data_IF_578171874754
#
_entry.id   IF_578171874754
#
_cell.length_a   1.000
_cell.length_b   1.000
_cell.length_c   1.000
_cell.angle_alpha   90.00
_cell.angle_beta   90.00
_cell.angle_gamma   90.00
#
_symmetry.space_group_name_H-M   'P 1'
#
loop_
_entity.id
_entity.type
_entity.pdbx_description
1 polymer ?
#
# COMPACT_ATOMS: atom_id res chain seq x y z
N UNK A 1 -27.08 31.65 -21.34
CA UNK A 1 -27.00 30.90 -20.02
C UNK A 1 -27.27 29.54 -20.35
N UNK A 2 -27.35 28.72 -21.55
CA UNK A 2 -27.55 26.91 -21.59
C UNK A 2 -25.81 26.29 -21.61
N UNK A 3 -25.01 27.53 -22.09
CA UNK A 3 -24.06 26.90 -22.30
C UNK A 3 -22.94 26.78 -21.00
N UNK A 4 -23.05 27.67 -19.83
CA UNK A 4 -22.20 27.68 -18.84
C UNK A 4 -23.08 26.34 -17.63
N UNK A 5 -24.09 26.27 -17.96
CA UNK A 5 -24.68 24.75 -17.16
C UNK A 5 -23.91 23.61 -18.29
N UNK A 6 -24.24 23.58 -19.14
CA UNK A 6 -23.64 22.31 -20.13
C UNK A 6 -22.22 21.84 -19.49
N UNK A 7 -21.00 23.00 -19.57
CA UNK A 7 -19.96 23.19 -18.77
C UNK A 7 -19.54 22.51 -17.39
N UNK A 8 -20.44 23.09 -16.81
CA UNK A 8 -20.49 22.49 -15.44
C UNK A 8 -21.14 21.26 -15.00
N UNK A 9 -21.61 20.80 -16.22
CA UNK A 9 -22.42 19.11 -16.02
C UNK A 9 -21.10 18.29 -16.30
N UNK A 10 -20.52 18.83 -17.53
CA UNK A 10 -18.87 18.46 -17.86
C UNK A 10 -17.77 17.95 -17.26
N UNK A 11 -17.99 19.35 -16.86
CA UNK A 11 -16.55 19.31 -15.26
C UNK A 11 -16.89 18.32 -14.20
N UNK A 12 -17.87 18.29 -13.92
CA UNK A 12 -18.73 17.11 -12.60
C UNK A 12 -18.42 16.19 -13.42
N UNK A 13 -18.78 15.63 -14.38
CA UNK A 13 -18.75 14.18 -14.94
C UNK A 13 -17.20 13.94 -14.95
N UNK A 14 -16.44 14.69 -15.19
CA UNK A 14 -15.03 14.50 -15.22
C UNK A 14 -14.42 14.30 -13.77
N UNK A 15 -14.77 14.74 -12.91
CA UNK A 15 -14.15 15.01 -11.74
C UNK A 15 -14.84 13.49 -11.32
N UNK A 16 -15.86 12.90 -11.81
CA UNK A 16 -16.26 11.88 -11.13
C UNK A 16 -15.68 10.63 -11.90
N UNK A 17 -15.53 11.01 -13.05
CA UNK A 17 -14.27 9.69 -13.91
C UNK A 17 -13.31 9.39 -13.20
N UNK A 18 -12.70 10.39 -13.03
CA UNK A 18 -10.76 11.06 -12.78
C UNK A 18 -11.28 9.92 -10.92
N UNK A 19 -11.77 9.99 -10.15
CA UNK A 19 -12.25 9.84 -8.57
C UNK A 19 -12.09 7.57 -9.16
N UNK A 20 -12.80 7.54 -9.86
CA UNK A 20 -13.30 6.09 -10.14
C UNK A 20 -12.19 5.32 -10.91
N UNK A 21 -10.56 6.20 -11.21
CA UNK A 21 -9.82 5.44 -11.86
C UNK A 21 -9.37 4.19 -10.93
N UNK A 22 -9.04 2.78 -10.94
CA UNK A 22 -8.34 1.72 -10.85
C UNK A 22 -7.29 2.04 -10.29
N UNK A 23 -7.09 2.13 -9.05
CA UNK A 23 -6.12 2.29 -7.88
C UNK A 23 -4.60 1.15 -8.59
N UNK A 24 -3.93 1.35 -8.85
CA UNK A 24 -2.61 0.62 -9.59
C UNK A 24 -2.15 -0.21 -7.95
N UNK A 25 -1.97 -1.67 -8.41
CA UNK A 25 -1.12 -2.14 -7.43
C UNK A 25 0.23 -1.69 -7.01
N UNK A 26 0.45 -2.22 -5.24
CA UNK A 26 1.57 -1.62 -4.49
C UNK A 26 2.63 -2.44 -5.38
N UNK A 27 3.80 -1.84 -5.93
CA UNK A 27 4.66 -2.50 -6.44
C UNK A 27 5.53 -3.13 -5.51
N UNK A 28 6.47 -4.21 -5.96
CA UNK A 28 7.48 -4.17 -4.18
C UNK A 28 8.24 -3.17 -3.62
N UNK A 29 8.57 -2.24 -4.14
CA UNK A 29 9.66 -0.97 -3.95
C UNK A 29 8.74 0.01 -3.03
N UNK A 30 7.49 -0.06 -3.64
CA UNK A 30 6.77 1.10 -2.90
C UNK A 30 6.18 -0.07 -1.72
N UNK A 31 5.83 -0.90 -1.51
CA UNK A 31 5.61 -2.04 -0.27
C UNK A 31 6.80 -2.06 1.11
N UNK A 32 8.30 -1.98 0.23
CA UNK A 32 9.81 -1.81 1.08
C UNK A 32 9.36 -0.57 1.85
N UNK A 33 9.25 0.41 1.09
CA UNK A 33 9.33 1.84 1.52
C UNK A 33 8.01 2.19 2.44
N UNK A 34 6.52 1.62 2.03
CA UNK A 34 5.75 1.63 2.98
C UNK A 34 6.00 1.06 4.16
N UNK A 35 6.54 0.03 4.17
CA UNK A 35 7.14 -1.15 4.96
C UNK A 35 8.32 -0.35 6.23
N UNK A 36 8.98 0.72 5.50
CA UNK A 36 10.34 1.52 6.32
C UNK A 36 9.76 2.63 7.28
N UNK A 37 8.58 3.16 6.37
CA UNK A 37 8.17 4.25 6.81
C UNK A 37 7.13 4.04 7.80
N UNK A 38 6.43 3.24 8.12
CA UNK A 38 5.88 2.54 9.00
C UNK A 38 6.70 2.21 10.05
N UNK A 39 7.89 1.36 9.84
CA UNK A 39 8.57 1.57 11.48
C UNK A 39 9.24 2.54 11.34
N UNK A 40 9.71 3.50 11.31
CA UNK A 40 10.13 4.65 11.56
C UNK A 40 8.61 5.22 12.62
N UNK A 41 7.73 5.49 11.82
CA UNK A 41 6.79 6.33 12.59
C UNK A 41 6.00 5.49 14.26
N UNK A 42 6.08 4.09 13.59
CA UNK A 42 5.82 3.58 14.89
C UNK A 42 6.85 3.43 16.11
N UNK A 43 8.20 3.61 16.17
CA UNK A 43 9.10 3.48 16.61
C UNK A 43 9.91 2.01 16.42
N UNK A 44 10.15 1.60 15.46
CA UNK A 44 10.58 0.52 15.40
C UNK A 44 11.98 0.58 14.54
N UNK A 45 13.49 1.50 14.91
CA UNK A 45 14.19 1.28 14.12
C UNK A 45 14.99 0.24 13.68
N UNK A 46 14.78 -1.02 12.90
CA UNK A 46 15.10 -1.39 12.00
C UNK A 46 15.67 -1.57 11.17
N UNK A 47 15.97 -0.32 10.98
CA UNK A 47 16.88 -0.01 9.68
C UNK A 47 16.44 -0.26 8.33
N UNK A 48 16.83 -0.82 6.68
CA UNK A 48 16.55 -1.25 6.11
C UNK A 48 15.68 -2.46 5.57
N UNK A 49 15.08 -2.76 4.86
CA UNK A 49 14.43 -4.08 4.52
C UNK A 49 15.63 -4.90 3.89
N UNK A 50 15.56 -6.32 3.97
CA UNK A 50 16.55 -7.09 3.64
C UNK A 50 16.10 -8.06 2.43
N UNK A 51 14.73 -8.26 2.60
CA UNK A 51 13.87 -8.95 1.39
C UNK A 51 12.27 -8.19 1.58
N UNK A 52 11.99 -7.80 -0.02
CA UNK A 52 10.56 -7.98 0.03
C UNK A 52 10.10 -9.44 -0.84
N UNK A 53 9.43 -10.19 -0.40
CA UNK A 53 8.59 -11.27 -1.21
C UNK A 53 7.36 -10.72 -1.76
N UNK A 54 6.78 -11.45 -2.34
CA UNK A 54 5.80 -10.77 -3.63
C UNK A 54 4.45 -11.30 -2.67
N UNK A 55 3.08 -10.67 -3.11
CA UNK A 55 1.44 -10.73 -2.32
C UNK A 55 1.30 -12.27 -2.42
N UNK A 56 1.45 -12.77 -1.43
CA UNK A 56 1.29 -13.92 -1.34
C UNK A 56 -0.41 -14.60 -1.60
N UNK A 57 -1.10 -15.79 -1.90
CA UNK A 57 -2.13 -16.02 -1.65
C UNK A 57 -3.29 -15.15 -1.31
N UNK A 58 -4.45 -14.69 -1.03
CA UNK A 58 -5.66 -13.80 -0.68
C UNK A 58 -5.69 -14.76 0.76
N UNK A 59 -6.10 -13.60 1.76
CA UNK A 59 -6.37 -14.10 2.80
C UNK A 59 -8.02 -14.30 2.74
N UNK A 60 -8.59 -14.94 3.70
CA UNK A 60 -10.10 -15.33 3.83
C UNK A 60 -10.95 -13.84 3.71
N UNK A 61 -10.14 -12.92 3.75
CA UNK A 61 -11.10 -11.12 3.48
C UNK A 61 -10.75 -10.78 2.10
N UNK A 62 -9.69 -11.66 1.30
CA UNK A 62 -9.27 -11.57 0.03
C UNK A 62 -8.15 -10.85 -0.19
N UNK A 63 -8.03 -10.18 0.88
CA UNK A 63 -6.50 -9.31 0.76
C UNK A 63 -5.32 -9.84 0.60
N UNK A 64 -4.55 -9.70 -0.34
CA UNK A 64 -2.78 -9.80 -0.58
C UNK A 64 -2.26 -9.04 -0.13
N UNK A 65 -0.89 -9.64 0.54
CA UNK A 65 -0.05 -9.04 1.68
C UNK A 65 1.58 -9.61 1.16
N UNK A 66 2.31 -8.28 0.66
CA UNK A 66 3.74 -8.31 0.62
C UNK A 66 4.19 -8.89 1.60
N UNK A 67 5.31 -9.34 1.89
CA UNK A 67 5.91 -9.74 3.00
C UNK A 67 7.34 -9.06 2.86
N UNK A 68 7.56 -8.19 3.96
CA UNK A 68 8.74 -7.77 4.32
C UNK A 68 9.71 -7.85 5.29
N UNK A 69 10.79 -8.41 5.39
CA UNK A 69 11.72 -8.83 6.25
C UNK A 69 12.74 -7.71 6.56
N UNK A 70 13.39 -7.51 7.73
CA UNK A 70 13.89 -6.59 8.02
C UNK A 70 15.08 -7.23 8.77
N UNK A 71 16.47 -6.63 8.93
CA UNK A 71 17.71 -7.21 9.74
C UNK A 71 16.86 -7.18 11.33
N UNK A 72 17.27 -8.87 11.61
CA UNK A 72 16.92 -9.40 13.31
C UNK A 72 17.78 -10.09 13.54
N UNK A 73 18.27 -10.31 15.09
CA UNK A 73 18.44 -10.85 15.81
C UNK A 73 18.48 -12.20 15.72
N UNK A 74 19.12 -13.58 16.26
CA UNK A 74 18.69 -14.85 16.07
C UNK A 74 17.53 -15.42 16.83
N UNK A 75 16.47 -15.28 16.74
CA UNK A 75 15.45 -15.65 17.14
C UNK A 75 13.97 -14.64 17.32
N UNK A 76 14.64 -13.33 16.52
CA UNK A 76 13.77 -12.07 17.08
C UNK A 76 13.16 -12.12 15.14
N UNK A 77 11.50 -11.93 15.13
CA UNK A 77 11.23 -11.44 14.33
C UNK A 77 10.84 -10.74 13.82
N UNK A 78 11.16 -9.86 13.07
CA UNK A 78 10.72 -8.40 12.19
C UNK A 78 10.64 -8.90 10.93
N UNK A 79 9.19 -8.82 10.93
CA UNK A 79 8.70 -9.06 9.72
C UNK A 79 7.48 -8.26 9.51
N UNK A 80 7.32 -7.44 8.21
CA UNK A 80 6.29 -6.57 8.22
C UNK A 80 4.98 -6.66 7.01
N UNK A 81 3.73 -6.93 7.03
CA UNK A 81 2.84 -7.40 5.85
C UNK A 81 2.66 -6.12 5.28
N UNK A 82 2.34 -6.21 4.16
CA UNK A 82 2.01 -4.60 3.30
C UNK A 82 0.91 -4.76 2.22
N UNK A 83 -0.37 -4.10 2.64
CA UNK A 83 -1.41 -4.75 1.86
C UNK A 83 -0.98 -4.61 0.31
N UNK A 84 -0.80 -5.43 -0.74
CA UNK A 84 -1.05 -5.15 -2.36
C UNK A 84 -1.62 -4.10 -2.94
N UNK A 85 -2.93 -3.65 -2.24
CA UNK A 85 -3.57 -3.21 -2.64
C UNK A 85 -4.18 -1.53 -2.46
N UNK A 86 -3.78 -1.21 -1.30
CA UNK A 86 -4.12 -0.52 -0.31
C UNK A 86 -2.51 0.40 0.40
N UNK A 87 -1.38 -0.23 0.60
CA UNK A 87 -0.17 -0.10 1.27
C UNK A 87 -0.53 0.10 2.76
N UNK A 88 -1.63 -0.91 2.98
CA UNK A 88 -1.71 -0.73 4.45
C UNK A 88 -0.93 -1.62 5.38
N UNK A 89 -0.10 -1.55 6.26
CA UNK A 89 0.75 -2.12 6.88
C UNK A 89 0.61 -2.90 8.37
N UNK A 90 0.90 -3.78 8.63
CA UNK A 90 0.56 -4.23 9.98
C UNK A 90 1.86 -5.36 10.38
N UNK A 91 2.41 -5.41 11.82
CA UNK A 91 3.16 -6.72 12.13
C UNK A 91 2.57 -7.68 11.54
N UNK A 92 3.43 -8.83 11.26
CA UNK A 92 2.95 -10.03 10.63
C UNK A 92 3.13 -10.88 11.90
N UNK A 93 1.70 -11.57 11.66
CA UNK A 93 1.32 -12.56 13.08
C UNK A 93 2.59 -13.37 13.63
#
# INVERSE_FOLDING_TARGET
MPRTAALLVLAVLLQITAACQPRMPVTRIEAASAARNWCLRDGHPWGDPVETTGPGEPEADGRRWWTVRFHAEPGEKRVVQVNADTGWVRLAP
#
